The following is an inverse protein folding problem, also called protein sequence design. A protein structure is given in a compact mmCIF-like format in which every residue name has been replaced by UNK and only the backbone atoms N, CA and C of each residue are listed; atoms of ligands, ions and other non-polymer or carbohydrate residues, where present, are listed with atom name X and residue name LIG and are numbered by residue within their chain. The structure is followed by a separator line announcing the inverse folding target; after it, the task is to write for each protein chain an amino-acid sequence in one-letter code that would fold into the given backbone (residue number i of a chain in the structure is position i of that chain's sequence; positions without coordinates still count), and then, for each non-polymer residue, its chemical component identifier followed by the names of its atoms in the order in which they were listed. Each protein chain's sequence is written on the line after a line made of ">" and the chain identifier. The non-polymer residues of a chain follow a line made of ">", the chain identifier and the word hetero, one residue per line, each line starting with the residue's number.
data_IF_950563362873
#
_entry.id   IF_950563362873
#
_cell.length_a   1.000
_cell.length_b   1.000
_cell.length_c   1.000
_cell.angle_alpha   90.00
_cell.angle_beta   90.00
_cell.angle_gamma   90.00
#
_symmetry.space_group_name_H-M   'P 1'
#
loop_
_entity.id
_entity.type
_entity.pdbx_description
1 polymer ?
#
# COMPACT_ATOMS: atom_id res chain seq x y z
N UNK A 1 -12.86 -5.78 6.97
CA UNK A 1 -11.16 -6.13 6.67
C UNK A 1 -10.55 -4.66 7.85
N UNK A 2 -9.63 -4.94 8.85
CA UNK A 2 -8.74 -3.82 9.18
C UNK A 2 -7.21 -3.46 8.78
N UNK A 3 -7.35 -2.38 8.33
CA UNK A 3 -6.38 -1.66 7.24
C UNK A 3 -5.47 -0.69 8.52
N UNK A 4 -4.57 -0.44 8.74
CA UNK A 4 -3.81 0.58 9.72
C UNK A 4 -3.13 1.36 8.91
N UNK A 5 -2.78 2.48 8.75
CA UNK A 5 -2.23 3.93 8.19
C UNK A 5 -1.19 3.95 8.54
N UNK A 6 0.33 3.59 8.21
CA UNK A 6 1.20 4.64 9.00
C UNK A 6 2.02 5.08 8.13
N UNK A 7 2.21 6.53 8.82
CA UNK A 7 3.24 7.27 8.20
C UNK A 7 4.28 6.49 7.48
N UNK A 8 4.61 7.35 6.49
CA UNK A 8 5.83 6.80 5.54
C UNK A 8 7.26 7.51 6.42
N UNK A 9 7.99 6.83 6.94
CA UNK A 9 9.44 7.32 7.77
C UNK A 9 10.62 7.43 6.48
N UNK A 10 11.06 8.71 6.10
CA UNK A 10 12.63 8.74 5.20
C UNK A 10 13.94 9.27 6.28
N UNK A 11 14.56 8.66 6.48
CA UNK A 11 15.87 9.43 7.35
C UNK A 11 15.23 10.12 8.94
N UNK A 12 14.08 9.48 9.00
CA UNK A 12 13.82 9.76 10.21
C UNK A 12 12.62 10.85 10.71
N UNK A 13 12.14 11.32 8.79
CA UNK A 13 11.26 12.31 8.87
C UNK A 13 10.10 11.90 8.32
N UNK A 14 9.19 12.30 8.93
CA UNK A 14 7.27 11.71 8.57
C UNK A 14 7.22 12.45 7.10
N UNK A 15 7.29 11.57 6.06
CA UNK A 15 6.48 12.22 4.64
C UNK A 15 4.88 12.53 4.80
N UNK A 16 4.88 14.05 4.36
CA UNK A 16 3.97 14.53 5.02
C UNK A 16 2.86 14.34 3.93
N UNK A 17 1.58 13.48 4.22
CA UNK A 17 0.49 13.28 2.83
C UNK A 17 0.74 12.26 2.54
N UNK A 18 1.41 11.53 2.98
CA UNK A 18 2.35 9.47 2.58
C UNK A 18 2.14 8.47 3.25
N UNK A 19 1.45 7.72 3.12
CA UNK A 19 0.90 6.51 4.19
C UNK A 19 1.17 4.99 3.19
N UNK A 20 1.75 4.12 4.04
CA UNK A 20 1.35 2.59 4.11
C UNK A 20 0.60 1.95 4.69
N UNK A 21 -0.16 1.24 3.96
CA UNK A 21 -1.40 1.05 3.98
C UNK A 21 -0.69 -0.56 4.79
N UNK A 22 -1.09 -0.79 5.80
CA UNK A 22 -0.38 -2.21 6.84
C UNK A 22 -1.74 -3.03 6.77
N UNK A 23 -1.74 -4.25 6.30
CA UNK A 23 -2.36 -5.66 7.13
C UNK A 23 -1.75 -6.82 7.58
N UNK A 24 -2.06 -7.02 9.20
CA UNK A 24 -1.31 -7.94 9.64
C UNK A 24 0.19 -7.81 9.98
N UNK A 25 0.07 -6.77 10.33
CA UNK A 25 1.66 -6.27 10.30
C UNK A 25 2.86 -5.97 9.03
N UNK A 26 1.98 -6.01 7.81
CA UNK A 26 2.78 -6.26 6.76
C UNK A 26 2.52 -5.01 5.53
N UNK A 27 3.23 -4.75 4.82
CA UNK A 27 3.03 -3.31 3.85
C UNK A 27 1.87 -3.97 2.51
N UNK A 28 0.81 -3.91 2.42
CA UNK A 28 0.28 -4.03 1.53
C UNK A 28 -0.25 -3.26 0.14
N UNK A 29 0.14 -1.99 0.34
CA UNK A 29 0.20 -0.91 -0.25
C UNK A 29 0.51 0.55 -0.07
N UNK A 30 -0.10 1.79 -0.91
CA UNK A 30 0.64 2.77 -0.05
C UNK A 30 -0.44 4.33 -0.74
N UNK A 31 -0.94 4.89 0.33
CA UNK A 31 -2.07 6.13 -0.64
C UNK A 31 -0.83 7.70 0.04
N UNK A 32 -0.95 8.16 -1.18
CA UNK A 32 0.10 9.50 -1.06
C UNK A 32 -0.53 10.95 -2.23
N UNK A 33 -0.63 12.07 -1.58
CA UNK A 33 -0.92 13.10 -2.38
C UNK A 33 0.04 13.26 -3.45
N UNK A 34 -1.09 13.11 -5.08
CA UNK A 34 -0.11 13.62 -6.03
C UNK A 34 0.12 15.29 -6.22
N UNK A 35 1.66 15.37 -5.74
CA UNK A 35 1.98 16.90 -5.42
C UNK A 35 2.59 17.48 -7.05
N UNK A 36 2.10 16.48 -8.34
CA UNK A 36 3.29 17.20 -9.16
C UNK A 36 1.59 17.37 -10.50
N UNK A 37 1.26 16.88 -10.55
CA UNK A 37 -0.12 17.06 -11.60
C UNK A 37 -1.17 18.20 -11.97
N UNK A 38 -1.04 19.51 -11.87
CA UNK A 38 -1.92 20.80 -12.10
C UNK A 38 -2.48 21.58 -11.04
N UNK A 39 -2.16 22.74 -10.84
CA UNK A 39 -2.65 24.10 -10.03
C UNK A 39 -3.97 23.92 -9.34
N UNK A 40 -5.00 22.76 -9.56
CA UNK A 40 -5.98 23.28 -9.67
C UNK A 40 -6.76 22.15 -8.53
N UNK A 41 -6.06 21.12 -8.29
CA UNK A 41 -7.15 19.57 -7.36
C UNK A 41 -6.48 19.07 -6.57
N UNK A 42 -6.10 19.07 -5.70
CA UNK A 42 -6.06 17.76 -4.47
C UNK A 42 -6.28 16.79 -4.63
N UNK A 43 -5.37 15.60 -5.62
CA UNK A 43 -5.81 14.27 -5.77
C UNK A 43 -4.91 13.08 -4.87
N UNK A 44 -5.21 12.63 -4.21
CA UNK A 44 -4.96 11.26 -3.38
C UNK A 44 -4.50 10.08 -4.17
N UNK A 45 -3.67 9.49 -4.29
CA UNK A 45 -3.42 8.53 -5.12
C UNK A 45 -3.53 6.94 -4.25
N UNK A 46 -3.62 5.77 -4.36
CA UNK A 46 -3.42 4.95 -4.09
C UNK A 46 -3.25 3.58 -4.96
N UNK A 47 -2.28 2.55 -4.39
CA UNK A 47 -2.28 1.20 -5.05
C UNK A 47 -1.93 0.25 -3.68
N UNK A 48 -2.51 -0.56 -4.39
CA UNK A 48 -1.54 -2.32 -3.79
C UNK A 48 -0.62 -2.31 -4.26
N UNK A 49 0.83 -2.80 -3.54
CA UNK A 49 2.06 -2.93 -3.86
C UNK A 49 2.18 -4.56 -2.98
N UNK A 50 1.96 -5.33 -3.88
CA UNK A 50 2.72 -6.39 -3.58
C UNK A 50 3.73 -7.23 -4.55
N UNK A 51 4.63 -8.53 -4.19
CA UNK A 51 4.86 -8.87 -5.35
C UNK A 51 4.17 -9.91 -5.79
N UNK A 52 3.06 -9.87 -5.93
CA UNK A 52 2.02 -11.01 -6.78
C UNK A 52 1.78 -10.05 -8.14
N UNK A 53 1.42 -10.72 -9.18
CA UNK A 53 0.55 -10.12 -10.31
C UNK A 53 -1.10 -9.24 -10.15
N UNK A 54 -0.43 -8.02 -9.69
CA UNK A 54 -1.59 -6.59 -9.32
C UNK A 54 -2.53 -6.68 -10.87
N UNK A 55 -3.59 -6.76 -10.31
CA UNK A 55 -4.90 -6.45 -11.51
C UNK A 55 -4.69 -4.67 -11.41
N UNK A 56 -5.04 -4.20 -12.84
CA UNK A 56 -5.21 -3.00 -13.52
C UNK A 56 -6.19 -1.91 -12.21
N UNK A 57 -7.10 -2.92 -11.71
CA UNK A 57 -8.66 -2.15 -10.25
C UNK A 57 -7.97 -1.73 -8.74
N UNK A 58 -6.44 -2.34 -8.73
CA UNK A 58 -5.94 -2.28 -7.22
C UNK A 58 -5.31 -1.31 -7.62
N UNK A 59 -5.46 0.12 -7.63
CA UNK A 59 -4.81 1.51 -7.93
C UNK A 59 -6.23 2.51 -8.32
N UNK A 60 -6.21 3.58 -8.18
CA UNK A 60 -6.73 4.54 -8.30
C UNK A 60 -6.79 5.99 -7.95
N UNK A 61 -7.20 6.85 -8.13
CA UNK A 61 -7.13 8.73 -7.66
C UNK A 61 -8.65 8.70 -6.65
N UNK A 62 -8.39 9.79 -6.07
CA UNK A 62 -9.48 10.00 -4.87
C UNK A 62 -9.44 11.85 -4.62
N UNK A 63 -10.35 12.46 -4.60
CA UNK A 63 -10.37 14.03 -4.45
C UNK A 63 -10.09 14.28 -2.88
N UNK A 64 -9.77 12.90 -2.03
CA UNK A 64 -10.30 13.26 -0.53
C UNK A 64 -8.96 11.91 0.01
N UNK A 65 -8.63 11.98 1.35
CA UNK A 65 -7.54 11.02 1.71
C UNK A 65 -8.75 9.98 2.35
N UNK A 66 -9.58 10.03 2.99
CA UNK A 66 -11.13 9.47 3.20
C UNK A 66 -11.38 8.67 2.07
N UNK A 67 -12.07 9.22 0.93
CA UNK A 67 -11.95 8.37 -0.08
C UNK A 67 -11.22 7.59 -0.71
N UNK A 68 -9.70 7.97 -1.05
CA UNK A 68 -8.74 7.12 -1.08
C UNK A 68 -8.53 6.15 -0.56
N UNK A 69 -8.79 6.22 1.21
CA UNK A 69 -8.76 5.10 2.03
C UNK A 69 -9.67 4.03 1.53
N UNK A 70 -11.34 4.70 1.42
CA UNK A 70 -12.29 3.64 1.05
C UNK A 70 -11.84 2.72 -0.14
N UNK A 71 -11.44 3.37 -1.35
CA UNK A 71 -11.25 2.86 -2.59
C UNK A 71 -9.84 2.14 -2.47
N UNK A 72 -8.91 1.83 -1.89
CA UNK A 72 -8.17 1.59 -1.63
C UNK A 72 -8.46 0.08 -0.55
N UNK A 73 -9.11 0.26 0.63
CA UNK A 73 -9.93 -0.71 1.42
C UNK A 73 -10.74 -1.45 0.46
N UNK A 74 -11.53 -1.05 -0.31
CA UNK A 74 -12.27 -1.96 -1.40
C UNK A 74 -11.64 -2.62 -2.63
N UNK A 75 -10.46 -2.29 -2.98
CA UNK A 75 -9.77 -2.74 -3.87
C UNK A 75 -8.88 -3.97 -3.43
N UNK A 76 -8.49 -3.66 -1.79
CA UNK A 76 -7.51 -4.74 -0.89
C UNK A 76 -8.97 -6.16 -0.77
N UNK A 77 -9.95 -5.46 -0.17
CA UNK A 77 -10.63 -6.64 0.43
C UNK A 77 -11.09 -7.47 -0.94
N UNK A 78 -11.25 -6.83 -2.06
CA UNK A 78 -11.69 -7.45 -3.58
C UNK A 78 -10.60 -8.84 -3.87
N UNK A 79 -8.93 -8.08 -3.41
CA UNK A 79 -8.47 -9.13 -4.30
C UNK A 79 -7.85 -9.50 -3.49
N UNK A 80 -7.93 -9.78 -2.05
CA UNK A 80 -7.62 -10.89 -0.93
C UNK A 80 -8.54 -12.23 -0.96
N UNK A 81 -9.85 -11.45 -0.78
CA UNK A 81 -10.48 -13.06 -0.92
C UNK A 81 -10.38 -13.36 -2.81
N UNK A 82 -9.79 -12.63 -3.49
CA UNK A 82 -9.67 -13.62 -4.53
C UNK A 82 -8.03 -14.31 -4.45
N UNK A 83 -7.52 -13.92 -3.22
CA UNK A 83 -6.00 -14.97 -2.82
C UNK A 83 -6.36 -16.13 -2.54
N UNK A 84 -5.42 -17.16 -3.15
CA UNK A 84 -5.45 -18.92 -2.51
C UNK A 84 -4.35 -18.97 -1.01
N UNK A 85 -5.13 -19.95 -0.33
CA UNK A 85 -3.90 -19.85 0.65
C UNK A 85 -2.44 -19.57 -0.20
N UNK A 86 -1.85 -20.67 -1.03
CA UNK A 86 -0.47 -20.66 -1.52
C UNK A 86 -0.57 -19.34 -2.04
N UNK A 87 -0.73 -18.42 -2.61
CA UNK A 87 -0.62 -17.45 -2.66
C UNK A 87 -0.42 -16.27 -2.15
N UNK A 88 -1.02 -16.72 -0.26
CA UNK A 88 -0.93 -15.18 0.86
C UNK A 88 0.42 -16.15 1.10
N UNK A 89 0.27 -17.29 1.44
CA UNK A 89 1.91 -18.46 1.68
C UNK A 89 3.21 -17.45 1.13
N UNK A 90 3.12 -17.37 0.10
CA UNK A 90 4.60 -17.37 -1.42
C UNK A 90 4.37 -15.58 -0.78
N UNK A 91 3.52 -14.79 -0.54
CA UNK A 91 3.45 -13.30 -0.11
C UNK A 91 4.23 -13.31 0.96
N UNK A 92 3.64 -14.09 1.97
CA UNK A 92 4.77 -14.04 3.42
C UNK A 92 6.27 -14.35 3.46
N UNK A 93 6.88 -15.27 2.47
CA UNK A 93 7.75 -15.43 1.98
C UNK A 93 8.65 -15.03 1.48
N UNK A 94 8.04 -13.89 0.78
CA UNK A 94 8.93 -12.77 -0.36
C UNK A 94 9.50 -11.89 0.51
N UNK A 95 8.31 -10.99 1.70
CA UNK A 95 8.58 -10.54 2.20
C UNK A 95 9.42 -10.75 3.86
N UNK A 96 8.95 -11.73 4.45
CA UNK A 96 10.03 -12.09 5.23
C UNK A 96 11.83 -12.38 4.74
N UNK A 97 11.95 -13.15 3.38
CA UNK A 97 13.19 -13.17 2.48
C UNK A 97 13.79 -11.74 2.46
N UNK A 98 13.01 -10.81 2.15
CA UNK A 98 13.73 -9.16 1.95
C UNK A 98 13.99 -8.73 3.09
N UNK A 99 12.93 -9.19 4.06
CA UNK A 99 13.35 -8.23 5.50
C UNK A 99 14.52 -9.13 6.06
N UNK A 100 14.65 -10.12 5.49
CA UNK A 100 16.08 -10.95 6.18
C UNK A 100 17.23 -10.46 5.12
N UNK A 101 17.26 -10.57 4.19
CA UNK A 101 17.86 -9.84 3.10
C UNK A 101 18.59 -8.23 3.59
N UNK A 102 17.53 -7.91 3.98
CA UNK A 102 18.40 -6.12 4.43
C UNK A 102 19.43 -6.45 5.87
N UNK A 103 18.94 -7.41 7.11
CA UNK A 103 19.72 -7.29 7.29
C UNK A 103 21.11 -8.12 7.76
N UNK A 104 21.64 -8.65 6.71
CA UNK A 104 22.83 -9.24 5.72
C UNK A 104 23.70 -8.13 5.22
N UNK A 105 22.99 -6.43 5.34
CA UNK A 105 24.13 -5.13 4.63
C UNK A 105 24.83 -4.45 5.53
N UNK A 106 24.79 -4.91 6.87
CA UNK A 106 25.28 -3.96 7.81
C UNK A 106 26.82 -4.58 8.08
#
# INVERSE_FOLDING_TARGET
>A
MDLLLRPTVTAGDKLKDDYCVIHEGRSVGRIQLASEQSSQRTVWEWHVNLPLPIPRWCNGSADSLEAAKQGCKDAWEKFYASLTPERIRRWHLIEDLALSNEWWLE
#
